data_IF_870399960573
#
_entry.id   IF_870399960573
#
_cell.length_a   1.000
_cell.length_b   1.000
_cell.length_c   1.000
_cell.angle_alpha   90.00
_cell.angle_beta   90.00
_cell.angle_gamma   90.00
#
_symmetry.space_group_name_H-M   'P 1'
#
loop_
_entity.id
_entity.type
_entity.pdbx_description
1 polymer ?
#
# COMPACT_ATOMS: atom_id res chain seq x y z
N UNK A 1 -28.19 -25.39 -31.60
CA UNK A 1 -29.41 -25.28 -31.58
C UNK A 1 -30.01 -26.57 -31.06
N UNK A 2 -29.33 -27.16 -29.71
CA UNK A 2 -29.29 -28.35 -28.95
C UNK A 2 -30.01 -28.26 -27.84
N UNK A 3 -29.92 -27.67 -27.27
CA UNK A 3 -31.51 -26.65 -25.99
C UNK A 3 -29.86 -27.31 -24.90
N UNK A 4 -28.81 -27.71 -24.95
CA UNK A 4 -28.05 -28.45 -23.88
C UNK A 4 -27.28 -27.06 -23.30
N UNK A 5 -27.16 -25.80 -23.82
CA UNK A 5 -26.23 -24.59 -23.10
C UNK A 5 -27.06 -23.78 -22.27
N UNK A 6 -26.47 -24.18 -21.15
CA UNK A 6 -26.64 -23.49 -19.71
C UNK A 6 -25.92 -22.06 -19.44
N UNK A 7 -26.63 -21.42 -19.03
CA UNK A 7 -26.22 -19.75 -18.91
C UNK A 7 -25.44 -19.85 -17.94
N UNK A 8 -24.20 -19.56 -17.59
CA UNK A 8 -23.13 -19.46 -16.20
C UNK A 8 -22.96 -18.44 -16.07
N UNK A 9 -23.10 -17.65 -14.92
CA UNK A 9 -22.57 -16.70 -14.22
C UNK A 9 -21.64 -17.15 -13.22
N UNK A 10 -20.21 -16.05 -13.58
CA UNK A 10 -19.13 -16.44 -12.41
C UNK A 10 -18.97 -15.48 -11.86
N UNK A 11 -19.18 -15.37 -10.56
CA UNK A 11 -18.83 -14.14 -9.55
C UNK A 11 -17.56 -14.14 -8.80
N UNK A 12 -16.87 -13.55 -8.89
CA UNK A 12 -15.09 -13.24 -8.59
C UNK A 12 -14.51 -11.90 -7.72
N UNK A 13 -14.03 -11.84 -6.69
CA UNK A 13 -13.78 -10.77 -6.43
C UNK A 13 -12.24 -10.53 -6.94
N UNK A 14 -11.61 -11.43 -7.80
CA UNK A 14 -10.19 -11.00 -8.32
C UNK A 14 -10.33 -11.68 -9.71
N UNK A 15 -10.96 -11.34 -10.64
CA UNK A 15 -11.78 -11.33 -11.53
C UNK A 15 -10.39 -11.29 -12.51
N UNK A 16 -9.28 -10.17 -12.31
CA UNK A 16 -7.87 -10.25 -12.84
C UNK A 16 -6.71 -11.78 -12.59
N UNK A 17 -7.26 -12.28 -11.67
CA UNK A 17 -6.27 -13.59 -11.22
C UNK A 17 -6.30 -14.50 -12.06
N UNK A 18 -4.42 -14.85 -13.02
CA UNK A 18 -4.92 -16.17 -13.91
C UNK A 18 -5.50 -17.21 -14.42
N UNK A 19 -5.53 -18.00 -13.21
CA UNK A 19 -6.55 -19.20 -12.99
C UNK A 19 -8.27 -18.87 -12.92
N UNK A 20 -8.87 -17.23 -12.90
CA UNK A 20 -10.06 -17.73 -13.07
C UNK A 20 -10.18 -16.92 -14.72
N UNK A 21 -9.57 -16.29 -15.19
CA UNK A 21 -9.20 -15.96 -16.73
C UNK A 21 -9.41 -17.26 -17.42
N UNK A 22 -8.59 -18.29 -17.07
CA UNK A 22 -8.37 -19.46 -17.86
C UNK A 22 -9.60 -20.65 -17.61
N UNK A 23 -10.19 -20.70 -16.58
CA UNK A 23 -11.27 -21.09 -15.83
C UNK A 23 -12.55 -20.91 -16.59
N UNK A 24 -13.05 -19.46 -16.62
CA UNK A 24 -13.81 -18.81 -17.45
C UNK A 24 -13.82 -19.52 -19.13
N UNK A 25 -12.29 -19.02 -19.35
CA UNK A 25 -12.49 -19.59 -20.72
C UNK A 25 -12.76 -20.93 -21.07
N UNK A 26 -11.99 -21.99 -20.09
CA UNK A 26 -12.84 -23.37 -20.49
C UNK A 26 -13.75 -23.77 -20.34
N UNK A 27 -14.84 -23.20 -19.51
CA UNK A 27 -16.11 -23.16 -18.57
C UNK A 27 -17.40 -22.50 -19.73
N UNK A 28 -17.21 -21.57 -20.14
CA UNK A 28 -17.82 -20.11 -20.86
C UNK A 28 -17.77 -20.52 -22.37
N UNK A 29 -18.68 -20.31 -22.66
CA UNK A 29 -18.38 -19.83 -24.61
C UNK A 29 -18.95 -18.48 -24.78
N UNK A 30 -17.78 -17.64 -25.40
CA UNK A 30 -17.92 -16.08 -25.54
C UNK A 30 -18.46 -15.53 -24.24
N UNK A 31 -17.57 -15.22 -22.84
CA UNK A 31 -18.12 -14.42 -21.67
C UNK A 31 -18.02 -13.15 -21.69
N UNK A 32 -19.24 -12.74 -21.52
CA UNK A 32 -19.12 -10.46 -21.32
C UNK A 32 -18.34 -10.97 -19.61
N UNK A 33 -16.94 -9.60 -19.82
CA UNK A 33 -16.96 -9.51 -18.85
C UNK A 33 -17.31 -8.55 -18.20
N UNK A 34 -17.72 -8.78 -17.13
CA UNK A 34 -18.13 -7.17 -16.23
C UNK A 34 -17.39 -7.09 -15.00
N UNK A 35 -16.42 -6.38 -15.32
CA UNK A 35 -15.47 -5.74 -14.32
C UNK A 35 -16.36 -4.22 -13.66
N UNK A 36 -16.32 -4.74 -12.05
CA UNK A 36 -16.66 -3.42 -11.34
C UNK A 36 -15.90 -3.32 -10.75
N UNK A 37 -14.37 -3.25 -10.66
CA UNK A 37 -13.46 -2.24 -10.38
C UNK A 37 -12.90 -1.55 -11.69
N UNK A 38 -13.43 -0.35 -11.64
CA UNK A 38 -12.75 0.68 -12.82
C UNK A 38 -11.14 0.25 -12.76
N UNK A 39 -10.14 0.91 -13.52
CA UNK A 39 -9.23 1.12 -13.52
C UNK A 39 -8.74 1.25 -11.97
N UNK A 40 -7.52 0.63 -11.12
CA UNK A 40 -7.22 1.11 -10.32
C UNK A 40 -6.92 1.94 -9.72
N UNK A 41 -7.69 3.04 -9.35
CA UNK A 41 -7.37 4.62 -8.82
C UNK A 41 -7.31 4.37 -7.40
N UNK A 42 -6.51 5.35 -7.43
CA UNK A 42 -6.29 6.23 -6.17
C UNK A 42 -7.54 6.87 -5.72
N UNK A 43 -8.40 6.44 -4.70
CA UNK A 43 -9.33 7.38 -4.50
C UNK A 43 -9.12 8.99 -3.93
N UNK A 44 -10.26 10.07 -4.62
CA UNK A 44 -9.67 11.24 -4.41
C UNK A 44 -9.44 11.71 -3.27
N UNK A 45 -9.59 10.73 -2.14
CA UNK A 45 -9.82 11.15 -0.87
C UNK A 45 -8.59 11.04 0.15
N UNK A 46 -7.27 10.23 -0.76
CA UNK A 46 -6.39 10.11 -0.92
C UNK A 46 -5.30 10.41 -1.01
N UNK A 47 -4.84 11.81 -0.39
CA UNK A 47 -3.21 12.23 -0.51
C UNK A 47 -2.33 10.98 -0.76
N UNK A 48 -1.26 10.78 -1.41
CA UNK A 48 -0.66 10.12 -1.42
C UNK A 48 1.02 10.91 -1.99
N UNK A 49 2.20 10.29 -1.30
CA UNK A 49 3.64 10.82 -1.06
C UNK A 49 4.52 9.29 -1.02
N UNK A 50 5.73 10.26 -1.65
CA UNK A 50 6.90 9.29 -1.24
C UNK A 50 8.25 10.22 -0.86
N UNK A 51 8.45 9.74 0.09
CA UNK A 51 9.63 9.96 0.79
C UNK A 51 11.25 8.78 -0.08
N UNK A 52 11.79 9.27 -0.58
CA UNK A 52 12.81 9.15 -0.90
C UNK A 52 14.18 8.78 0.64
N UNK A 53 14.59 7.74 0.48
CA UNK A 53 15.40 7.24 1.44
C UNK A 53 16.79 6.86 1.06
N UNK A 54 17.77 7.62 1.43
CA UNK A 54 18.87 7.77 0.82
C UNK A 54 20.19 7.76 1.52
N UNK A 55 20.42 6.67 1.84
CA UNK A 55 22.25 6.41 2.64
C UNK A 55 23.10 7.85 2.55
N UNK A 56 23.41 7.76 1.42
CA UNK A 56 24.71 8.71 1.08
C UNK A 56 24.08 10.39 1.32
N UNK A 57 22.89 10.41 0.96
CA UNK A 57 22.95 11.76 1.64
C UNK A 57 22.07 12.21 2.95
N UNK A 58 21.95 11.17 3.52
CA UNK A 58 21.18 11.55 4.93
C UNK A 58 22.18 10.52 5.86
N UNK A 59 23.22 10.55 6.35
CA UNK A 59 24.30 10.23 7.13
C UNK A 59 23.99 10.03 8.45
N UNK A 60 22.74 10.11 8.91
CA UNK A 60 22.39 9.95 10.28
C UNK A 60 22.72 9.24 10.88
N UNK A 61 22.04 7.68 9.96
CA UNK A 61 22.30 6.61 10.52
C UNK A 61 23.55 5.91 11.43
N UNK A 62 24.35 6.72 10.90
CA UNK A 62 26.02 6.32 11.59
C UNK A 62 25.68 6.99 13.05
N UNK A 63 25.11 7.51 13.51
CA UNK A 63 24.98 8.28 14.96
C UNK A 63 23.72 8.02 16.14
N UNK A 64 23.06 7.11 15.25
CA UNK A 64 21.72 6.99 16.26
C UNK A 64 22.00 6.36 17.43
N UNK A 65 21.43 6.74 18.42
CA UNK A 65 21.25 6.59 19.97
C UNK A 65 20.51 5.40 20.31
N UNK A 66 19.56 5.34 19.94
CA UNK A 66 18.65 4.29 19.85
C UNK A 66 17.67 3.63 18.41
N UNK A 67 18.88 2.68 17.84
CA UNK A 67 18.13 2.52 16.42
C UNK A 67 17.01 1.47 16.26
N UNK A 68 16.89 1.11 15.42
CA UNK A 68 15.97 0.00 14.77
C UNK A 68 16.77 -1.17 15.30
N UNK A 69 16.36 -2.46 15.17
CA UNK A 69 16.83 -3.93 15.30
C UNK A 69 16.38 -3.97 14.14
N UNK A 70 17.41 -4.82 13.25
CA UNK A 70 17.32 -4.86 11.89
C UNK A 70 16.90 -6.60 12.00
N UNK A 71 16.78 -6.87 10.72
CA UNK A 71 16.15 -8.71 10.47
C UNK A 71 17.39 -9.69 10.32
N UNK A 72 18.47 -9.13 10.64
CA UNK A 72 19.42 -9.91 10.65
C UNK A 72 20.13 -10.40 9.06
N UNK A 73 19.69 -9.56 7.91
CA UNK A 73 20.09 -10.08 6.57
C UNK A 73 21.75 -9.91 6.65
N UNK A 74 22.23 -8.65 6.85
CA UNK A 74 23.41 -8.42 7.26
C UNK A 74 24.22 -9.10 8.05
N UNK A 75 23.79 -9.51 9.08
CA UNK A 75 24.56 -10.56 10.15
C UNK A 75 26.27 -10.84 9.64
N UNK A 76 25.76 -11.81 8.50
CA UNK A 76 27.50 -12.27 8.23
C UNK A 76 28.50 -10.95 7.50
N UNK A 77 27.62 -9.99 7.06
CA UNK A 77 28.43 -8.92 6.10
C UNK A 77 29.04 -7.89 7.07
N UNK A 78 30.28 -6.81 6.46
CA UNK A 78 31.01 -6.39 7.54
C UNK A 78 30.45 -5.07 7.15
N UNK A 79 29.23 -5.06 7.51
CA UNK A 79 28.98 -3.53 7.63
C UNK A 79 29.04 -2.52 8.48
N UNK A 80 29.42 -1.28 8.20
CA UNK A 80 30.14 -0.57 9.06
C UNK A 80 30.44 1.28 8.52
N UNK A 81 29.67 2.46 9.55
CA UNK A 81 29.60 4.09 8.94
C UNK A 81 31.52 4.07 7.24
N UNK A 82 32.32 3.39 7.82
CA UNK A 82 33.52 3.37 6.92
C UNK A 82 33.58 2.21 5.94
N UNK A 83 32.90 1.57 5.84
CA UNK A 83 32.89 0.78 4.34
C UNK A 83 31.23 0.96 3.67
N UNK A 84 31.88 1.59 2.60
CA UNK A 84 30.98 2.17 1.46
C UNK A 84 30.29 1.16 0.66
N UNK A 85 30.07 -0.45 0.97
CA UNK A 85 29.35 -1.46 0.43
C UNK A 85 27.98 -1.08 0.28
N UNK A 86 27.26 -1.90 -0.70
CA UNK A 86 26.21 -1.81 -1.09
C UNK A 86 25.34 -2.54 0.54
N UNK A 87 25.83 -3.80 0.71
CA UNK A 87 25.70 -4.35 2.19
C UNK A 87 25.22 -3.29 3.40
N UNK A 88 26.35 -2.49 3.44
CA UNK A 88 26.50 -0.82 4.42
C UNK A 88 25.30 -0.34 4.08
N UNK A 89 25.06 0.26 2.93
CA UNK A 89 24.16 1.28 2.43
C UNK A 89 22.33 0.28 2.98
N UNK A 90 22.34 -0.79 2.24
CA UNK A 90 21.15 -1.53 2.98
C UNK A 90 21.24 -1.38 4.34
N UNK A 91 21.91 -1.83 4.67
CA UNK A 91 21.79 -1.77 6.58
C UNK A 91 21.73 -0.36 6.82
N UNK A 92 21.56 0.75 6.51
CA UNK A 92 21.63 2.09 6.51
C UNK A 92 20.06 2.56 6.16
N UNK A 93 20.21 2.53 5.27
CA UNK A 93 18.40 1.85 4.78
C UNK A 93 17.50 1.60 5.60
N UNK A 94 17.70 0.44 6.08
CA UNK A 94 16.72 0.02 6.94
C UNK A 94 16.84 0.52 8.36
N UNK A 95 17.82 1.29 8.91
CA UNK A 95 18.10 1.87 9.99
C UNK A 95 17.16 3.23 9.44
N UNK A 96 17.39 4.32 8.34
CA UNK A 96 16.71 5.35 8.51
C UNK A 96 15.82 5.08 8.25
N UNK A 97 14.96 4.23 7.23
CA UNK A 97 13.42 3.80 7.54
C UNK A 97 12.43 3.65 8.90
N UNK A 98 13.35 3.73 9.96
CA UNK A 98 12.78 3.51 11.18
C UNK A 98 12.83 4.46 11.78
N UNK A 99 13.75 5.32 11.11
CA UNK A 99 13.85 6.84 11.54
C UNK A 99 12.72 7.98 11.23
N UNK A 100 12.57 8.07 10.21
CA UNK A 100 11.86 8.21 8.67
C UNK A 100 10.62 7.87 9.18
N UNK A 101 10.14 6.50 9.70
CA UNK A 101 8.44 6.43 10.19
C UNK A 101 8.45 7.24 11.59
N UNK A 102 9.36 7.10 12.59
CA UNK A 102 9.23 8.48 13.74
C UNK A 102 8.92 9.70 13.19
N UNK A 103 9.70 10.55 12.27
CA UNK A 103 9.69 11.62 11.54
C UNK A 103 8.11 11.63 11.04
N UNK A 104 7.63 11.03 10.48
CA UNK A 104 6.18 11.32 9.50
C UNK A 104 5.36 11.19 11.02
N UNK A 105 5.41 10.29 11.62
CA UNK A 105 4.52 10.53 13.13
C UNK A 105 4.20 11.14 13.55
N UNK A 106 5.47 12.31 13.82
CA UNK A 106 5.85 13.55 14.61
C UNK A 106 5.18 14.52 13.54
N UNK A 107 5.73 14.55 12.54
CA UNK A 107 5.80 15.99 11.89
C UNK A 107 4.06 16.50 11.29
N UNK A 108 3.37 14.93 11.47
CA UNK A 108 2.10 14.86 10.79
C UNK A 108 1.02 14.92 11.83
N UNK A 109 1.66 14.70 12.96
CA UNK A 109 0.89 14.51 14.33
C UNK A 109 -0.16 13.32 14.13
N UNK A 110 0.49 12.47 14.05
CA UNK A 110 -0.43 11.03 13.79
C UNK A 110 -0.90 10.52 14.93
N UNK A 111 -2.46 10.61 14.72
CA UNK A 111 -2.57 10.12 16.31
C UNK A 111 -3.63 8.44 15.75
N UNK A 112 -3.89 8.35 14.71
CA UNK A 112 -4.31 7.11 14.10
C UNK A 112 -3.55 6.57 12.38
N UNK A 113 -2.87 5.23 12.50
CA UNK A 113 -2.27 5.04 11.27
C UNK A 113 -2.01 3.41 11.17
N UNK A 114 -2.21 2.92 10.01
CA UNK A 114 -2.29 1.68 9.93
C UNK A 114 -0.24 1.99 9.41
N UNK A 115 0.24 0.62 9.14
CA UNK A 115 1.81 0.80 8.71
C UNK A 115 2.24 -0.57 8.43
N UNK A 116 2.19 -0.67 6.93
CA UNK A 116 2.83 -1.84 6.47
C UNK A 116 4.48 -2.13 6.32
N UNK A 117 4.87 -3.39 6.33
CA UNK A 117 6.53 -3.82 6.38
C UNK A 117 6.19 -5.16 5.24
N UNK A 118 6.97 -5.37 4.62
CA UNK A 118 7.21 -6.48 3.64
C UNK A 118 7.59 -7.91 4.54
N UNK A 119 8.10 -7.92 6.03
CA UNK A 119 8.01 -9.65 6.77
C UNK A 119 7.35 -9.15 7.73
N UNK A 120 7.13 -10.32 8.63
CA UNK A 120 6.88 -10.67 10.01
C UNK A 120 8.13 -10.35 10.56
N UNK A 121 8.96 -10.37 10.28
CA UNK A 121 10.07 -9.75 11.46
C UNK A 121 10.15 -8.51 11.30
N UNK A 122 10.00 -7.62 10.22
CA UNK A 122 10.59 -6.10 10.60
C UNK A 122 9.00 -5.69 11.09
N UNK A 123 7.79 -6.11 11.17
CA UNK A 123 6.62 -5.67 11.89
C UNK A 123 7.02 -5.68 13.44
N UNK A 124 7.68 -7.13 13.92
CA UNK A 124 8.27 -7.05 15.37
C UNK A 124 9.00 -6.05 15.96
N UNK A 125 9.76 -5.99 14.33
CA UNK A 125 11.44 -5.08 15.01
C UNK A 125 10.74 -3.39 15.28
N UNK A 126 9.82 -3.46 14.27
CA UNK A 126 9.57 -2.11 13.95
C UNK A 126 8.32 -1.62 15.42
N UNK A 127 7.35 -2.67 16.19
CA UNK A 127 6.89 -2.33 17.21
C UNK A 127 7.56 -2.84 18.30
N UNK A 128 8.81 -2.65 18.59
CA UNK A 128 9.78 -2.95 19.67
C UNK A 128 10.66 -1.51 19.15
N UNK A 129 10.69 -1.00 18.27
CA UNK A 129 11.20 0.53 17.95
C UNK A 129 10.43 0.98 18.51
N UNK A 130 9.34 1.49 18.03
CA UNK A 130 8.46 2.43 18.25
C UNK A 130 7.79 1.96 19.99
N UNK A 131 7.90 1.35 20.75
CA UNK A 131 7.42 1.10 22.18
C UNK A 131 8.92 1.50 22.82
N UNK A 132 10.10 1.69 22.15
CA UNK A 132 11.14 1.48 22.79
C UNK A 132 11.23 3.25 22.69
N UNK A 133 10.49 3.88 21.59
CA UNK A 133 11.15 5.57 21.48
C UNK A 133 10.09 6.27 22.07
N UNK A 134 8.79 6.29 22.23
CA UNK A 134 7.84 6.45 22.58
C UNK A 134 6.75 5.91 24.04
N UNK A 135 7.30 5.03 24.11
CA UNK A 135 6.09 4.37 25.05
C UNK A 135 4.52 4.02 24.37
N UNK A 136 4.05 5.04 25.86
CA UNK A 136 2.58 4.79 25.34
C UNK A 136 2.12 6.60 23.86
N UNK A 137 2.91 7.09 24.13
CA UNK A 137 3.06 8.24 22.85
C UNK A 137 2.95 7.28 21.28
N UNK A 138 3.22 6.21 21.04
CA UNK A 138 3.60 5.35 20.06
C UNK A 138 3.04 3.75 20.36
N UNK A 139 1.88 4.03 20.77
CA UNK A 139 1.35 2.46 21.20
C UNK A 139 0.68 2.06 19.85
N UNK A 140 1.39 1.05 20.00
CA UNK A 140 1.21 0.26 18.43
C UNK A 140 1.13 -1.44 18.78
N UNK A 141 0.71 -1.87 17.77
CA UNK A 141 0.44 -3.95 18.14
C UNK A 141 0.68 -4.26 16.49
N UNK A 142 1.00 -5.71 16.67
CA UNK A 142 1.26 -6.17 15.24
C UNK A 142 0.15 -7.19 14.84
N UNK A 143 0.34 -7.25 13.06
CA UNK A 143 -0.85 -8.16 12.87
C UNK A 143 0.04 -8.86 11.65
N UNK A 144 0.54 -10.25 11.70
CA UNK A 144 1.16 -11.01 10.43
C UNK A 144 1.09 -12.42 10.66
N UNK A 145 1.26 -13.34 9.96
CA UNK A 145 0.87 -14.77 10.20
C UNK A 145 1.03 -15.58 11.53
N UNK A 146 2.34 -15.00 11.77
CA UNK A 146 2.96 -15.90 13.02
C UNK A 146 2.32 -15.58 14.54
N UNK A 147 1.84 -14.65 14.11
CA UNK A 147 0.95 -13.87 15.58
C UNK A 147 0.14 -15.07 15.54
N UNK A 148 -0.43 -15.61 17.45
CA UNK A 148 -1.50 -16.73 17.60
C UNK A 148 -2.79 -16.09 16.73
N UNK A 149 -3.64 -17.12 16.08
CA UNK A 149 -5.18 -16.44 16.21
C UNK A 149 -5.63 -15.31 16.80
N UNK A 150 -5.55 -16.24 18.20
CA UNK A 150 -6.16 -15.28 19.63
C UNK A 150 -5.32 -13.98 19.71
N UNK A 151 -4.23 -13.72 19.77
CA UNK A 151 -3.41 -12.45 19.63
C UNK A 151 -3.85 -11.62 18.66
N UNK A 152 -3.79 -12.16 16.99
CA UNK A 152 -4.67 -11.09 16.20
C UNK A 152 -5.82 -10.65 16.47
N UNK A 153 -6.65 -11.25 16.64
CA UNK A 153 -7.80 -10.99 17.15
C UNK A 153 -7.95 -9.75 18.32
N UNK A 154 -7.25 -9.77 19.13
CA UNK A 154 -7.28 -9.06 19.94
C UNK A 154 -6.64 -7.76 20.04
N UNK A 155 -5.48 -8.02 19.08
CA UNK A 155 -4.36 -6.67 18.72
C UNK A 155 -5.58 -5.85 17.60
N UNK A 156 -5.88 -6.61 16.71
CA UNK A 156 -7.12 -5.75 15.78
C UNK A 156 -8.35 -5.45 16.70
N UNK A 157 -8.94 -5.61 18.15
CA UNK A 157 -9.91 -4.97 18.74
C UNK A 157 -9.29 -3.98 19.29
N UNK A 158 -8.25 -4.21 19.85
CA UNK A 158 -7.12 -3.01 20.49
C UNK A 158 -7.30 -1.64 19.83
N UNK A 159 -6.65 -1.95 18.58
CA UNK A 159 -6.82 -1.09 17.33
C UNK A 159 -8.01 -0.22 16.54
N UNK A 160 -9.06 -1.13 16.73
CA UNK A 160 -10.38 -0.49 16.50
C UNK A 160 -11.10 -0.07 17.85
N UNK A 161 -10.94 -0.43 18.80
CA UNK A 161 -11.05 0.51 19.89
C UNK A 161 -10.50 1.82 20.61
N UNK A 162 -9.19 2.16 19.77
CA UNK A 162 -8.67 3.26 19.75
C UNK A 162 -7.88 3.11 20.95
N UNK A 163 -7.47 1.94 21.48
CA UNK A 163 -6.94 1.58 22.98
C UNK A 163 -5.37 1.42 22.44
N UNK A 164 -4.65 1.86 21.12
CA UNK A 164 -3.47 1.67 20.64
C UNK A 164 -3.62 2.44 19.44
N UNK A 165 -2.33 3.19 19.12
CA UNK A 165 -2.11 4.39 17.60
C UNK A 165 -2.21 3.57 16.87
N UNK A 166 -1.43 2.71 16.67
CA UNK A 166 -0.88 2.14 15.40
C UNK A 166 -0.42 0.76 15.11
N UNK A 167 -1.47 0.29 13.69
CA UNK A 167 -1.50 -0.91 13.66
C UNK A 167 -0.18 -1.20 12.68
N UNK A 168 0.72 -1.94 12.83
CA UNK A 168 2.03 -2.54 11.94
C UNK A 168 1.17 -3.86 11.28
N UNK A 169 1.80 -3.99 10.31
CA UNK A 169 1.33 -5.24 9.68
C UNK A 169 1.83 -5.81 8.19
N UNK A 170 1.60 -6.58 7.98
CA UNK A 170 1.95 -7.32 6.70
C UNK A 170 0.66 -6.96 5.65
N UNK A 171 0.51 -7.62 4.34
CA UNK A 171 -0.04 -7.43 3.49
C UNK A 171 -0.96 -8.44 3.57
N UNK A 172 -0.66 -9.92 3.58
CA UNK A 172 -1.28 -11.14 3.76
C UNK A 172 -2.14 -11.25 4.82
N UNK A 173 -1.46 -10.06 6.02
CA UNK A 173 -2.12 -10.60 7.15
C UNK A 173 -3.16 -9.36 7.29
N UNK A 174 -3.00 -7.65 6.33
CA UNK A 174 -4.25 -7.40 6.47
C UNK A 174 -5.31 -7.56 5.44
N UNK A 175 -5.10 -8.44 4.67
CA UNK A 175 -6.65 -8.55 3.49
C UNK A 175 -7.46 -9.34 4.31
N UNK A 176 -8.27 -8.89 4.44
CA UNK A 176 -10.02 -9.20 4.58
C UNK A 176 -10.16 -8.73 5.78
N UNK A 177 -8.97 -7.45 6.32
CA UNK A 177 -9.21 -6.92 7.33
C UNK A 177 -10.89 -5.91 6.70
N UNK A 178 -11.51 -5.75 7.94
CA UNK A 178 -12.87 -4.28 7.80
C UNK A 178 -12.19 -3.33 8.72
N UNK A 179 -10.98 -2.58 8.29
CA UNK A 179 -10.52 -1.63 8.59
C UNK A 179 -10.57 -0.43 7.34
N UNK A 180 -11.45 0.92 7.33
CA UNK A 180 -11.06 1.63 6.12
C UNK A 180 -11.01 3.18 6.72
N UNK A 181 -10.83 4.07 5.98
CA UNK A 181 -11.01 5.66 6.39
C UNK A 181 -10.01 5.80 7.84
N UNK A 182 -9.06 4.87 7.68
CA UNK A 182 -7.87 5.65 8.23
C UNK A 182 -7.27 7.05 8.12
N UNK A 183 -7.15 8.02 9.05
CA UNK A 183 -6.33 9.33 8.54
C UNK A 183 -5.21 8.95 7.87
N UNK A 184 -3.99 8.00 8.25
CA UNK A 184 -2.76 8.06 7.65
C UNK A 184 -2.22 6.55 7.55
N UNK A 185 -1.43 6.30 7.01
CA UNK A 185 -0.71 5.23 6.27
C UNK A 185 0.89 5.56 5.91
N UNK A 186 1.71 4.65 6.73
CA UNK A 186 3.21 4.31 6.11
C UNK A 186 3.70 3.07 5.69
N UNK A 187 3.79 3.27 4.35
CA UNK A 187 4.16 1.93 3.66
C UNK A 187 6.07 1.96 4.35
N UNK A 188 6.12 1.30 5.27
CA UNK A 188 7.69 1.05 5.35
C UNK A 188 8.72 0.22 4.26
N UNK A 189 8.21 -0.03 3.65
CA UNK A 189 8.37 -0.76 2.03
C UNK A 189 7.41 -1.15 1.32
N UNK A 190 7.93 -0.94 -0.06
CA UNK A 190 7.10 -0.88 -0.87
C UNK A 190 6.71 -2.55 -1.17
N UNK A 191 5.30 -2.58 -1.68
CA UNK A 191 4.66 -3.86 -1.89
C UNK A 191 5.84 -4.40 -3.12
N UNK A 192 5.25 -6.08 -2.98
CA UNK A 192 6.07 -6.66 -3.96
C UNK A 192 5.31 -6.98 -5.48
N UNK A 193 3.87 -6.42 -5.37
CA UNK A 193 3.47 -6.48 -6.56
C UNK A 193 2.07 -4.97 -6.04
N UNK A 194 2.34 -4.16 -7.47
CA UNK A 194 1.73 -2.90 -7.52
C UNK A 194 0.04 -3.20 -7.11
N UNK A 195 -0.37 -4.15 -7.28
CA UNK A 195 -1.77 -4.18 -6.72
C UNK A 195 -2.53 -4.35 -5.40
N UNK A 196 -0.91 -3.99 -4.81
CA UNK A 196 -1.11 -4.46 -3.56
C UNK A 196 -1.05 -2.73 -2.85
N UNK A 197 -0.28 -2.18 -3.40
CA UNK A 197 -0.27 -0.58 -3.72
C UNK A 197 -1.61 0.14 -3.20
N UNK A 198 -2.22 -0.21 -4.36
CA UNK A 198 -4.17 -0.13 -4.59
C UNK A 198 -4.37 -0.54 -2.81
N UNK A 199 -4.54 -1.77 -2.79
CA UNK A 199 -5.63 -1.89 -1.24
C UNK A 199 -4.86 -1.67 -0.27
N UNK A 200 -3.54 -1.34 0.04
CA UNK A 200 -2.97 -0.27 1.40
C UNK A 200 -3.52 1.05 1.24
N UNK A 201 -3.37 1.71 0.36
CA UNK A 201 -3.83 3.00 0.28
C UNK A 201 -5.42 3.48 0.23
N UNK A 202 -6.04 1.98 -0.41
CA UNK A 202 -7.40 2.13 -0.29
C UNK A 202 -8.18 2.03 1.53
N UNK A 203 -7.17 1.33 2.41
CA UNK A 203 -7.44 1.76 3.87
C UNK A 203 -8.03 2.96 4.53
N UNK A 204 -6.86 4.06 3.84
CA UNK A 204 -6.63 5.68 4.19
C UNK A 204 -7.65 6.20 3.61
N UNK A 205 -8.63 7.14 3.69
CA UNK A 205 -9.02 8.09 3.56
C UNK A 205 -10.77 7.44 3.68
N UNK A 206 -11.69 8.36 3.37
CA UNK A 206 -13.12 8.27 3.43
C UNK A 206 -14.13 9.13 2.67
N UNK A 207 -14.91 9.12 2.52
CA UNK A 207 -15.69 10.39 1.32
C UNK A 207 -16.13 11.11 2.40
N UNK A 208 -15.66 11.33 3.71
CA UNK A 208 -15.77 12.24 4.30
C UNK A 208 -14.64 13.52 4.97
N UNK A 209 -13.38 12.91 4.23
CA UNK A 209 -12.02 12.98 5.20
C UNK A 209 -10.84 12.36 4.20
N UNK A 210 -9.88 13.62 4.25
CA UNK A 210 -8.54 13.13 3.52
C UNK A 210 -7.70 12.09 4.05
N UNK A 211 -7.40 11.23 3.93
CA UNK A 211 -6.05 10.46 4.81
C UNK A 211 -4.85 10.95 3.80
N UNK A 212 -3.45 10.65 4.47
CA UNK A 212 -2.37 10.78 4.19
C UNK A 212 -1.83 9.61 3.98
N UNK A 213 -1.24 8.37 2.80
CA UNK A 213 -0.23 7.89 2.53
C UNK A 213 0.82 8.08 1.92
N UNK A 214 1.88 8.10 3.16
CA UNK A 214 3.45 8.13 3.02
C UNK A 214 3.95 6.48 2.92
N UNK A 215 4.86 6.57 1.56
CA UNK A 215 5.63 5.23 1.07
C UNK A 215 7.21 5.68 0.79
N UNK A 216 8.18 5.61 2.28
CA UNK A 216 9.52 5.48 2.31
C UNK A 216 9.97 4.36 0.93
N UNK A 217 10.69 5.08 0.52
CA UNK A 217 11.29 4.35 -0.49
C UNK A 217 12.81 4.64 -0.74
N UNK A 218 13.54 2.98 -0.38
CA UNK A 218 15.02 3.26 -0.89
C UNK A 218 15.69 3.74 -2.14
N UNK A 219 16.27 4.94 -2.09
CA UNK A 219 17.53 5.06 -3.38
C UNK A 219 18.38 3.58 -4.23
N UNK A 220 18.66 3.42 -3.28
CA UNK A 220 20.03 2.22 -3.23
C UNK A 220 18.92 0.30 -3.66
N UNK A 221 19.53 -0.32 -3.78
CA UNK A 221 18.89 -2.22 -3.66
C UNK A 221 18.85 -2.20 -2.10
N UNK A 222 18.22 -2.95 -1.35
CA UNK A 222 18.36 -3.26 -0.65
C UNK A 222 18.59 -5.14 -0.50
N UNK A 223 19.37 -5.28 0.33
CA UNK A 223 19.30 -6.97 0.62
C UNK A 223 18.50 -7.16 1.66
N UNK A 224 17.46 -8.32 1.22
CA UNK A 224 16.52 -8.73 2.00
C UNK A 224 16.03 -10.09 1.89
N UNK A 225 15.62 -11.04 3.03
CA UNK A 225 15.00 -12.30 3.30
C UNK A 225 14.35 -12.80 2.04
N UNK A 226 14.40 -13.61 1.58
CA UNK A 226 13.30 -14.17 0.38
C UNK A 226 14.17 -15.56 0.37
N UNK A 227 12.03 -16.42 1.07
CA UNK A 227 12.08 -17.41 1.19
C UNK A 227 11.43 -18.50 0.20
N UNK A 228 11.95 -18.77 -0.76
CA UNK A 228 11.27 -20.31 -1.24
C UNK A 228 11.41 -21.71 -0.91
N UNK A 229 10.95 -22.41 -1.97
CA UNK A 229 10.72 -24.20 -1.53
C UNK A 229 11.90 -25.10 -1.65
N UNK A 230 13.27 -24.00 -1.75
CA UNK A 230 14.52 -24.58 -1.78
C UNK A 230 14.76 -24.32 -0.16
N UNK A 231 14.38 -23.53 0.45
CA UNK A 231 14.59 -23.28 2.12
C UNK A 231 13.95 -24.17 2.64
N UNK A 232 14.51 -25.24 3.28
CA UNK A 232 14.04 -26.36 4.07
C UNK A 232 13.22 -25.61 5.63
N UNK A 233 13.82 -24.26 6.07
CA UNK A 233 13.01 -24.09 7.08
C UNK A 233 12.19 -22.73 7.01
N UNK A 234 11.40 -22.70 5.99
CA UNK A 234 10.73 -21.53 5.25
C UNK A 234 11.29 -20.14 6.02
N UNK A 235 12.43 -20.11 5.99
CA UNK A 235 12.56 -19.00 6.68
C UNK A 235 11.83 -18.67 8.31
N UNK A 236 11.96 -19.90 9.18
CA UNK A 236 12.13 -20.08 10.44
C UNK A 236 13.42 -20.36 11.01
N UNK A 237 13.88 -19.18 11.84
CA UNK A 237 15.36 -19.14 12.01
C UNK A 237 16.52 -19.62 11.09
N UNK A 238 16.27 -19.39 9.65
CA UNK A 238 17.18 -19.19 8.67
C UNK A 238 17.97 -18.32 8.83
N UNK A 239 19.38 -18.64 8.70
CA UNK A 239 20.35 -17.90 8.85
C UNK A 239 21.20 -17.59 7.35
N UNK A 240 20.99 -18.12 6.49
CA UNK A 240 21.56 -18.60 5.05
C UNK A 240 21.46 -16.98 4.32
N UNK A 241 22.38 -16.08 4.49
CA UNK A 241 22.29 -14.57 4.38
C UNK A 241 23.08 -14.65 2.72
N UNK A 242 23.12 -15.35 2.43
CA UNK A 242 23.59 -15.53 0.69
C UNK A 242 22.61 -15.55 -0.36
N UNK A 243 23.08 -15.11 -1.15
CA UNK A 243 21.89 -14.88 -2.56
C UNK A 243 21.39 -15.84 -3.00
N UNK A 244 20.07 -15.88 -3.38
CA UNK A 244 19.13 -16.88 -4.20
C UNK A 244 19.91 -17.51 -5.17
N UNK A 245 20.83 -17.25 -6.09
CA UNK A 245 21.73 -17.35 -7.06
C UNK A 245 22.93 -18.31 -6.81
N UNK A 246 23.09 -18.15 -5.47
CA UNK A 246 24.26 -19.47 -4.49
C UNK A 246 23.50 -20.21 -3.79
N UNK A 247 21.99 -20.17 -4.38
CA UNK A 247 21.08 -21.45 -3.11
C UNK A 247 20.96 -20.92 -1.87
N UNK A 248 21.65 -19.18 -1.07
CA UNK A 248 20.70 -18.70 -0.40
C UNK A 248 19.07 -18.33 -0.32
N UNK A 249 19.68 -17.48 0.86
CA UNK A 249 17.96 -17.11 1.37
C UNK A 249 17.94 -15.54 1.02
N UNK A 250 18.80 -14.57 0.14
CA UNK A 250 18.32 -13.70 0.30
C UNK A 250 18.27 -13.17 -1.16
N UNK A 251 17.86 -11.88 -1.49
CA UNK A 251 17.73 -11.03 -3.03
C UNK A 251 18.10 -9.81 -2.86
N UNK A 252 18.36 -9.19 -3.81
CA UNK A 252 18.65 -7.95 -3.99
C UNK A 252 16.74 -7.25 -4.36
N UNK A 253 16.90 -5.91 -3.53
CA UNK A 253 15.21 -5.66 -3.77
C UNK A 253 15.20 -4.21 -4.04
N UNK A 254 14.51 -3.64 -5.28
CA UNK A 254 15.29 -2.37 -6.05
C UNK A 254 13.64 -1.73 -6.00
N UNK A 255 13.58 -1.35 -4.64
CA UNK A 255 12.15 -0.36 -4.74
C UNK A 255 12.22 0.99 -5.88
N UNK A 256 12.68 1.81 -6.42
CA UNK A 256 12.91 2.73 -6.95
C UNK A 256 11.69 2.00 -8.46
N UNK A 257 12.44 0.66 -8.74
CA UNK A 257 12.08 -0.44 -9.91
C UNK A 257 10.33 -0.63 -9.43
N UNK A 258 10.00 -0.88 -8.65
CA UNK A 258 8.92 -0.85 -7.84
C UNK A 258 8.22 0.52 -7.58
N UNK A 259 8.79 1.08 -7.65
CA UNK A 259 7.91 2.62 -7.50
C UNK A 259 7.55 2.97 -8.80
N UNK A 260 8.44 2.77 -9.94
CA UNK A 260 8.11 2.68 -11.69
C UNK A 260 7.07 2.14 -11.85
N UNK A 261 6.84 0.88 -11.46
CA UNK A 261 5.48 -0.05 -11.83
C UNK A 261 4.39 0.31 -11.00
N UNK A 262 4.53 1.13 -10.25
CA UNK A 262 3.02 1.17 -9.57
C UNK A 262 2.53 2.88 -9.76
N UNK A 263 3.51 3.49 -10.11
CA UNK A 263 3.29 4.79 -11.16
C UNK A 263 3.16 4.45 -12.45
N UNK A 264 3.55 3.80 -13.14
CA UNK A 264 2.84 3.11 -14.36
C UNK A 264 1.48 2.42 -14.43
N UNK A 265 1.29 1.47 -13.63
CA UNK A 265 -0.01 0.88 -13.08
C UNK A 265 -0.82 1.94 -12.86
N UNK A 266 -0.97 2.97 -12.20
CA UNK A 266 -1.84 3.86 -11.43
C UNK A 266 -1.75 5.42 -12.48
N UNK A 267 -0.94 5.29 -13.87
CA UNK A 267 -0.75 6.46 -15.03
C UNK A 267 -0.75 7.90 -14.22
N UNK A 268 0.46 7.83 -13.51
CA UNK A 268 0.66 9.23 -12.78
C UNK A 268 1.97 9.03 -11.94
N UNK A 269 2.84 9.89 -11.90
CA UNK A 269 3.96 10.16 -10.74
C UNK A 269 3.43 10.71 -9.66
N UNK A 270 4.27 10.09 -8.52
CA UNK A 270 3.39 9.84 -7.07
C UNK A 270 4.45 11.43 -6.92
N UNK A 271 3.69 12.55 -6.28
CA UNK A 271 4.29 13.24 -5.61
C UNK A 271 5.42 13.01 -4.34
N UNK A 272 6.87 13.60 -4.34
CA UNK A 272 7.95 12.95 -3.81
C UNK A 272 8.10 14.18 -2.78
N UNK A 273 8.56 13.83 -1.43
CA UNK A 273 8.68 14.80 -0.38
C UNK A 273 9.93 14.69 -0.07
N UNK A 274 10.77 15.50 0.56
CA UNK A 274 11.73 15.54 0.94
C UNK A 274 12.50 15.21 2.64
N UNK A 275 13.53 14.90 2.89
CA UNK A 275 13.96 14.06 4.33
C UNK A 275 12.87 14.25 5.46
N UNK A 276 12.59 15.95 5.16
CA UNK A 276 11.37 16.34 6.14
C UNK A 276 10.12 15.98 6.60
N UNK A 277 9.61 15.03 5.48
CA UNK A 277 8.45 14.88 5.45
C UNK A 277 7.67 15.87 5.47
N UNK A 278 8.25 16.88 5.20
CA UNK A 278 7.15 18.00 4.44
C UNK A 278 5.57 18.24 3.60
N UNK A 279 4.59 17.89 3.54
CA UNK A 279 4.07 17.69 2.68
C UNK A 279 3.32 18.73 2.04
N UNK A 280 3.71 19.22 1.08
CA UNK A 280 3.18 20.82 0.46
C UNK A 280 1.51 20.91 0.32
N UNK A 281 0.82 21.76 1.08
CA UNK A 281 -0.24 22.08 1.18
C UNK A 281 -0.85 22.89 0.09
N UNK A 282 -1.14 21.86 -1.32
CA UNK A 282 -1.50 22.46 -2.37
C UNK A 282 -2.57 23.49 -1.97
N UNK A 283 -2.18 25.05 -2.44
CA UNK A 283 -2.96 26.18 -2.60
C UNK A 283 -4.26 25.89 -2.71
N UNK A 284 -4.86 25.00 -3.67
CA UNK A 284 -6.11 24.85 -4.42
C UNK A 284 -6.73 23.95 -3.25
N UNK A 285 -6.10 23.98 -2.19
CA UNK A 285 -7.24 23.13 -1.23
C UNK A 285 -7.53 23.23 0.38
N UNK A 286 -6.96 24.82 0.39
CA UNK A 286 -7.38 25.29 1.87
C UNK A 286 -7.10 24.83 3.14
N UNK A 287 -6.08 24.36 3.25
CA UNK A 287 -5.79 24.01 4.45
C UNK A 287 -6.31 22.77 4.82
N UNK A 288 -5.78 21.65 4.37
CA UNK A 288 -6.43 20.06 4.58
C UNK A 288 -6.25 19.66 6.24
N UNK A 289 -6.29 19.47 6.57
CA UNK A 289 -5.97 18.88 8.46
C UNK A 289 -6.33 17.51 7.70
N UNK A 290 -5.29 16.78 7.54
CA UNK A 290 -5.54 15.28 7.76
C UNK A 290 -5.88 14.73 8.84
N UNK A 291 -7.23 13.77 8.70
CA UNK A 291 -7.94 12.97 9.79
C UNK A 291 -8.54 13.84 10.54
N UNK A 292 -9.23 15.49 9.51
CA UNK A 292 -10.55 16.55 10.52
C UNK A 292 -11.60 16.46 9.25
N UNK A 293 -12.80 16.08 9.73
CA UNK A 293 -13.87 16.49 8.46
C UNK A 293 -13.61 18.06 7.90
N UNK A 294 -14.06 17.67 6.56
CA UNK A 294 -13.78 18.30 5.67
C UNK A 294 -15.32 18.87 5.87
N UNK A 295 -15.42 20.70 6.71
CA UNK A 295 -16.96 21.07 6.40
C UNK A 295 -16.83 21.81 5.19
N UNK A 296 -15.52 22.09 4.02
CA UNK A 296 -16.18 22.74 3.14
C UNK A 296 -16.21 21.46 1.53
N UNK A 297 -15.98 20.01 2.47
CA UNK A 297 -16.28 19.38 1.06
C UNK A 297 -18.22 19.23 0.10
N UNK A 298 -18.81 20.49 0.84
CA UNK A 298 -20.21 20.15 0.46
C UNK A 298 -20.49 21.29 -0.93
N UNK A 299 -19.31 21.29 -1.54
CA UNK A 299 -19.58 22.01 -3.01
C UNK A 299 -19.07 21.56 -4.41
N UNK A 300 -18.52 20.34 -4.15
CA UNK A 300 -17.81 19.50 -5.44
C UNK A 300 -18.99 18.68 -6.30
N UNK A 301 -19.82 18.39 -5.26
CA UNK A 301 -20.72 17.61 -5.79
C UNK A 301 -21.98 17.73 -6.67
N UNK A 302 -22.55 19.39 -6.37
CA UNK A 302 -23.31 20.33 -6.80
C UNK A 302 -22.88 20.61 -8.34
N UNK A 303 -21.52 20.81 -8.33
CA UNK A 303 -20.74 20.98 -9.65
C UNK A 303 -20.51 20.18 -10.30
N UNK A 304 -20.35 19.16 -10.21
CA UNK A 304 -20.02 17.91 -10.96
C UNK A 304 -21.70 18.05 -11.35
N UNK A 305 -22.47 17.65 -11.04
CA UNK A 305 -23.87 17.13 -11.80
C UNK A 305 -24.25 18.27 -12.20
N UNK A 306 -23.74 20.14 -12.48
CA UNK A 306 -24.17 20.57 -13.05
C UNK A 306 -23.52 20.68 -14.57
N UNK A 307 -22.08 20.59 -14.35
CA UNK A 307 -21.28 20.16 -15.49
C UNK A 307 -21.66 19.08 -16.26
N UNK A 308 -22.19 18.01 -15.78
CA UNK A 308 -22.35 16.50 -16.33
C UNK A 308 -23.83 17.03 -16.64
N UNK A 309 -24.79 17.64 -16.31
CA UNK A 309 -26.39 17.60 -16.84
C UNK A 309 -26.48 17.45 -18.44
N UNK A 310 -25.71 19.23 -18.84
CA UNK A 310 -25.77 19.32 -20.28
C UNK A 310 -25.28 17.75 -21.31
N UNK A 311 -24.54 17.23 -20.76
CA UNK A 311 -23.71 15.68 -21.69
C UNK A 311 -24.77 15.27 -21.64
N UNK A 312 -25.45 14.58 -20.12
CA UNK A 312 -26.28 13.56 -19.98
C UNK A 312 -27.47 13.94 -20.84
N UNK A 313 -28.49 14.78 -20.55
CA UNK A 313 -29.12 15.74 -21.78
C UNK A 313 -28.76 15.23 -23.20
N UNK A 314 -27.70 15.43 -23.66
CA UNK A 314 -27.37 15.25 -25.48
C UNK A 314 -27.41 13.68 -25.33
N UNK A 315 -26.71 12.91 -24.25
CA UNK A 315 -26.75 11.68 -24.44
C UNK A 315 -27.93 11.54 -24.33
N UNK A 316 -29.07 11.74 -23.66
CA UNK A 316 -30.45 11.33 -24.19
C UNK A 316 -31.09 11.69 -25.13
N UNK A 317 -31.03 12.54 -25.81
CA UNK A 317 -31.28 12.94 -27.12
C UNK A 317 -31.29 12.15 -28.13
N UNK A 318 -29.38 11.99 -28.47
CA UNK A 318 -29.25 11.10 -28.64
C UNK A 318 -29.64 9.77 -29.13
N UNK A 319 -29.76 8.74 -27.92
CA UNK A 319 -30.48 7.86 -27.51
C UNK A 319 -32.24 7.89 -28.21
N UNK A 320 -32.69 9.02 -27.92
CA UNK A 320 -34.04 9.18 -28.24
C UNK A 320 -34.33 9.36 -29.84
N UNK A 321 -32.97 9.66 -30.24
CA UNK A 321 -32.87 9.98 -31.99
C UNK A 321 -32.82 8.16 -32.53
N UNK A 322 -31.47 8.04 -31.85
CA UNK A 322 -31.37 6.83 -32.34
C UNK A 322 -32.49 5.36 -32.24
N UNK A 323 -32.79 5.09 -30.85
CA UNK A 323 -34.59 4.68 -31.15
C UNK A 323 -35.90 4.49 -31.63
N UNK A 324 -35.49 6.10 -32.16
CA UNK A 324 -37.09 6.46 -33.03
C UNK A 324 -36.58 5.93 -34.58
N UNK A 325 -35.24 6.36 -34.64
CA UNK A 325 -34.82 5.46 -36.28
C UNK A 325 -35.37 4.31 -36.45
N UNK A 326 -34.57 3.58 -35.04
CA UNK A 326 -34.59 1.96 -35.13
C UNK A 326 -36.41 1.62 -35.31
N UNK A 327 -36.73 2.54 -34.73
CA UNK A 327 -38.73 2.29 -34.94
C UNK A 327 -39.38 2.40 -36.07
N UNK A 328 -38.70 3.42 -36.59
CA UNK A 328 -39.16 3.74 -38.08
C UNK A 328 -38.94 3.08 -38.90
N UNK A 329 -37.73 2.25 -38.96
CA UNK A 329 -36.78 1.42 -40.11
C UNK A 329 -37.88 -0.08 -39.91
N UNK A 330 -38.22 -0.54 -38.99
CA UNK A 330 -38.93 -1.41 -38.19
C UNK A 330 -40.48 -1.49 -38.70
N UNK A 331 -41.05 -0.54 -39.62
CA UNK A 331 -42.08 -0.58 -39.58
C UNK A 331 -42.12 -0.30 -41.19
N UNK A 332 -41.33 -0.11 -41.78
CA UNK A 332 -40.86 -0.77 -43.24
C UNK A 332 -40.59 -2.13 -43.66
#
# INVERSE_FOLDING_TARGET
>A
SDGCRLQMIVCSATLHAFEVKKMAERLMHFPTWVDLKGEDAVPETVHHVVCMVDPHTDSSWQQLRQPIHTDGVHDHDNVHPTNQSPETFSQAVKLLKGEYCIRAIEQHKMDRAIIFCRTKQDCDNLEQHLRQRGGQRYSCVCLHGDRKPQERKQNLEMFKRQQVKYLICTDVAARGLDITGLPFMINITLPDDKSNYVHRIGRVGRAERMGLAISLVSTVPEKVWYHGEWCKTRGRNCHNTNLTDVRGCCIWYNEPNLLAEVEDHLNITIQQVDKSLDVPVNDFDGKVVYGQKNLNMGTGYEDHVEQLGPTVRKLTDLELQSQSLFLKRLKV
#
